data_IF_884183788859
#
_entry.id   IF_884183788859
#
_cell.length_a   1.000
_cell.length_b   1.000
_cell.length_c   1.000
_cell.angle_alpha   90.00
_cell.angle_beta   90.00
_cell.angle_gamma   90.00
#
_symmetry.space_group_name_H-M   'P 1'
#
loop_
_entity.id
_entity.type
_entity.pdbx_description
1 polymer ?
#
# COMPACT_ATOMS: atom_id res chain seq x y z
N UNK A 1 -3.30 4.31 -17.70
CA UNK A 1 -3.37 5.42 -17.54
C UNK A 1 -2.06 5.75 -17.73
N UNK A 2 -1.31 6.95 -18.09
CA UNK A 2 -0.41 8.12 -18.00
C UNK A 2 -0.12 8.84 -16.66
N UNK A 3 0.66 8.37 -16.01
CA UNK A 3 1.21 9.68 -15.08
C UNK A 3 1.74 11.01 -15.51
N UNK A 4 2.32 11.63 -15.17
CA UNK A 4 2.90 13.14 -15.48
C UNK A 4 4.42 13.15 -16.01
N UNK A 5 5.14 11.95 -15.62
CA UNK A 5 6.42 11.81 -15.92
C UNK A 5 6.18 11.10 -17.41
N UNK A 6 5.34 10.85 -18.03
CA UNK A 6 5.26 9.32 -19.54
C UNK A 6 5.01 8.33 -18.51
N UNK A 7 5.12 7.94 -17.69
CA UNK A 7 5.12 6.18 -17.24
C UNK A 7 3.71 5.87 -17.69
N UNK A 8 3.27 4.57 -18.23
CA UNK A 8 2.04 3.96 -18.56
C UNK A 8 1.50 3.49 -17.14
N UNK A 9 0.32 3.27 -16.75
CA UNK A 9 0.12 2.97 -15.62
C UNK A 9 -0.97 1.92 -15.43
N UNK A 10 -0.96 0.31 -15.69
CA UNK A 10 -2.03 -0.29 -15.37
C UNK A 10 -2.99 -0.13 -14.49
N UNK A 11 -4.01 -0.17 -14.34
CA UNK A 11 -5.43 0.25 -13.29
C UNK A 11 -6.21 -1.11 -13.98
N UNK A 12 -6.46 -1.96 -13.11
CA UNK A 12 -6.66 -3.29 -12.40
C UNK A 12 -8.33 -3.00 -11.74
N UNK A 13 -9.89 -2.76 -12.30
CA UNK A 13 -10.48 -3.21 -11.81
C UNK A 13 -11.19 -4.38 -11.56
N UNK A 14 -11.63 -5.09 -10.22
CA UNK A 14 -11.89 -6.44 -10.03
C UNK A 14 -13.68 -5.78 -9.97
N UNK A 15 -14.11 -4.86 -9.86
CA UNK A 15 -15.68 -4.56 -9.64
C UNK A 15 -15.51 -3.22 -10.70
N UNK A 16 -16.66 -3.27 -11.22
CA UNK A 16 -17.24 -1.81 -11.46
C UNK A 16 -17.38 -0.68 -9.91
N UNK A 17 -17.08 0.28 -10.07
CA UNK A 17 -17.24 1.65 -9.57
C UNK A 17 -18.70 1.94 -8.92
N UNK A 18 -19.22 1.42 -7.67
CA UNK A 18 -20.35 1.50 -7.53
C UNK A 18 -20.25 3.07 -6.68
N UNK A 19 -20.55 4.40 -6.53
CA UNK A 19 -21.12 5.12 -5.49
C UNK A 19 -21.22 5.05 -4.23
N UNK A 20 -22.04 3.65 -4.26
CA UNK A 20 -22.81 3.31 -2.88
C UNK A 20 -21.90 2.39 -2.02
N UNK A 21 -20.95 2.04 -2.60
CA UNK A 21 -19.67 1.15 -2.43
C UNK A 21 -18.55 1.68 -1.86
N UNK A 22 -18.12 1.73 -0.73
CA UNK A 22 -16.71 1.86 -0.76
C UNK A 22 -15.28 1.69 -1.25
N UNK A 23 -14.18 2.23 -1.96
CA UNK A 23 -13.37 1.85 -2.93
C UNK A 23 -12.35 1.10 -2.04
N UNK A 24 -11.96 0.40 -2.06
CA UNK A 24 -10.54 -0.14 -1.91
C UNK A 24 -9.15 0.05 -3.36
N UNK A 25 -8.68 0.28 -3.14
CA UNK A 25 -7.46 0.51 -3.70
C UNK A 25 -5.87 -0.54 -3.08
N UNK A 26 -5.87 -1.39 -3.73
CA UNK A 26 -4.75 -2.03 -3.76
C UNK A 26 -3.21 -2.28 -4.67
N UNK A 27 -2.47 -1.86 -3.63
CA UNK A 27 -0.81 -1.67 -4.25
C UNK A 27 0.38 -2.87 -3.97
N UNK A 28 0.31 -3.37 -4.52
CA UNK A 28 0.91 -4.69 -4.80
C UNK A 28 3.01 -4.60 -4.05
N UNK A 29 3.57 -5.65 -4.04
CA UNK A 29 5.01 -5.48 -3.74
C UNK A 29 5.54 -5.81 -4.64
N UNK A 30 6.95 -5.77 -4.39
CA UNK A 30 7.93 -6.17 -5.33
C UNK A 30 8.47 -7.72 -4.67
N UNK A 31 8.71 -8.84 -5.76
CA UNK A 31 8.54 -8.93 -7.17
C UNK A 31 7.16 -9.09 -7.80
N UNK A 32 5.95 -8.91 -6.97
CA UNK A 32 4.35 -8.95 -7.47
C UNK A 32 3.90 -8.27 -8.29
N UNK A 33 2.56 -8.07 -8.94
CA UNK A 33 1.83 -7.71 -9.55
C UNK A 33 0.56 -7.42 -8.76
N UNK A 34 -0.58 -7.11 -9.70
CA UNK A 34 -1.85 -6.84 -9.20
C UNK A 34 -2.56 -8.45 -8.93
N UNK A 35 -2.25 -9.50 -9.32
CA UNK A 35 -2.69 -10.67 -8.91
C UNK A 35 -2.63 -11.46 -7.29
N UNK A 36 -1.46 -10.76 -7.37
CA UNK A 36 -1.17 -11.00 -5.67
C UNK A 36 -2.47 -10.90 -4.84
N UNK A 37 -3.50 -9.93 -5.55
CA UNK A 37 -5.12 -9.32 -5.15
C UNK A 37 -6.25 -10.03 -5.23
N UNK A 38 -6.19 -11.67 -6.30
CA UNK A 38 -7.15 -11.84 -7.11
C UNK A 38 -7.86 -12.34 -6.07
N UNK A 39 -7.02 -13.33 -4.81
CA UNK A 39 -8.34 -13.90 -3.96
C UNK A 39 -9.30 -13.10 -3.30
N UNK A 40 -8.05 -12.01 -2.66
CA UNK A 40 -8.55 -10.96 -2.04
C UNK A 40 -9.87 -10.11 -2.55
N UNK A 41 -9.22 -9.57 -3.78
CA UNK A 41 -10.84 -9.25 -4.53
C UNK A 41 -11.76 -9.71 -4.69
N UNK A 42 -12.04 -11.23 -4.86
CA UNK A 42 -12.91 -12.44 -4.97
C UNK A 42 -13.63 -12.46 -3.34
N UNK A 43 -12.98 -12.34 -2.23
CA UNK A 43 -13.80 -11.96 -1.54
C UNK A 43 -14.37 -10.76 -0.59
N UNK A 44 -13.60 -9.73 -1.35
CA UNK A 44 -14.30 -8.41 -0.78
C UNK A 44 -15.32 -7.91 -1.62
N UNK A 45 -15.12 -8.50 -3.18
CA UNK A 45 -15.72 -7.60 -4.57
C UNK A 45 -17.38 -7.70 -4.73
N UNK A 46 -17.67 -8.29 -3.44
CA UNK A 46 -19.01 -8.21 -3.29
C UNK A 46 -20.22 -7.32 -2.17
N UNK A 47 -18.71 -6.51 -1.47
CA UNK A 47 -19.04 -5.53 -0.67
C UNK A 47 -17.86 -4.33 -1.10
N UNK A 48 -17.48 -3.96 -1.38
CA UNK A 48 -16.53 -2.86 -1.83
C UNK A 48 -16.15 -2.72 -3.23
N UNK A 49 -15.70 -1.41 -3.41
CA UNK A 49 -15.16 -1.41 -5.08
C UNK A 49 -13.92 -2.17 -5.18
N UNK A 50 -13.34 -2.61 -5.41
CA UNK A 50 -11.79 -3.40 -5.41
C UNK A 50 -10.72 -2.98 -6.85
N UNK A 51 -10.01 -2.57 -6.78
CA UNK A 51 -9.16 -1.97 -7.56
C UNK A 51 -7.54 -2.10 -7.28
N UNK A 52 -7.37 -2.33 -7.71
CA UNK A 52 -5.30 -2.40 -7.97
C UNK A 52 -4.78 -1.84 -8.97
N UNK A 53 -3.67 -1.42 -8.95
CA UNK A 53 -3.00 -0.59 -10.02
C UNK A 53 -1.61 -1.52 -9.71
N UNK A 54 -0.83 -2.06 -10.76
CA UNK A 54 0.49 -2.08 -11.32
C UNK A 54 1.70 -0.78 -10.91
N UNK A 55 2.76 -1.22 -9.90
CA UNK A 55 3.39 0.23 -9.57
C UNK A 55 4.34 -0.05 -10.81
N UNK A 56 4.66 1.15 -11.02
CA UNK A 56 5.69 1.52 -12.28
C UNK A 56 6.61 0.43 -12.29
N UNK A 57 7.14 0.09 -13.34
CA UNK A 57 7.85 -1.13 -13.63
C UNK A 57 7.73 -2.54 -13.34
N UNK A 58 6.40 -2.78 -12.83
CA UNK A 58 5.66 -4.39 -12.46
C UNK A 58 4.26 -4.62 -13.46
N UNK A 59 4.12 -5.70 -13.77
CA UNK A 59 3.15 -5.89 -14.56
C UNK A 59 3.11 -5.47 -15.76
N UNK A 60 1.79 -5.14 -15.66
CA UNK A 60 1.45 -4.39 -17.75
C UNK A 60 1.71 -2.91 -17.19
N UNK A 61 2.17 -2.15 -16.19
CA UNK A 61 2.63 -1.03 -16.14
C UNK A 61 4.31 -1.02 -16.70
N UNK A 62 4.51 0.54 -17.53
CA UNK A 62 5.83 0.66 -18.06
C UNK A 62 7.08 0.95 -16.87
N UNK A 63 8.27 0.64 -17.35
CA UNK A 63 8.92 1.17 -16.72
C UNK A 63 9.87 2.66 -16.91
N UNK A 64 10.24 3.42 -15.88
CA UNK A 64 10.90 4.81 -16.05
C UNK A 64 12.14 4.40 -16.89
N UNK A 65 12.68 5.50 -17.33
CA UNK A 65 13.79 5.41 -18.02
C UNK A 65 15.36 5.41 -17.07
N UNK A 66 15.04 4.98 -15.68
CA UNK A 66 15.83 5.45 -14.79
C UNK A 66 15.68 5.34 -13.30
N UNK A 67 16.29 4.51 -13.01
CA UNK A 67 16.17 4.62 -11.25
C UNK A 67 15.55 6.19 -10.63
N UNK A 68 15.55 7.06 -10.63
CA UNK A 68 15.60 8.60 -10.42
C UNK A 68 13.85 8.09 -10.51
N UNK A 69 13.46 7.75 -11.53
CA UNK A 69 11.73 7.52 -11.67
C UNK A 69 11.16 6.36 -10.76
N UNK A 70 12.01 5.65 -9.78
CA UNK A 70 11.28 4.67 -8.21
C UNK A 70 11.24 5.97 -7.24
N UNK A 71 11.63 7.24 -7.34
CA UNK A 71 11.76 7.99 -5.70
C UNK A 71 10.22 8.17 -5.13
N UNK A 72 10.34 7.92 -4.25
CA UNK A 72 9.15 8.07 -3.22
C UNK A 72 7.74 9.22 -3.59
N UNK A 73 8.13 10.46 -4.26
CA UNK A 73 7.89 11.50 -4.23
C UNK A 73 7.10 11.00 -6.09
N UNK A 74 7.39 10.62 -6.84
CA UNK A 74 6.76 9.82 -8.15
C UNK A 74 6.10 8.25 -7.59
N UNK A 75 6.11 7.84 -6.67
CA UNK A 75 5.25 6.97 -6.18
C UNK A 75 4.47 7.76 -5.36
N UNK A 76 4.00 8.24 -4.87
CA UNK A 76 3.34 9.27 -4.24
C UNK A 76 2.15 9.66 -5.42
N UNK A 77 2.78 10.49 -6.53
CA UNK A 77 2.14 11.25 -7.76
C UNK A 77 1.57 10.05 -8.28
N UNK A 78 1.93 8.94 -8.73
CA UNK A 78 1.32 7.75 -9.44
C UNK A 78 -0.27 7.40 -8.90
N UNK A 79 -0.08 7.31 -7.14
CA UNK A 79 -1.00 6.86 -6.58
C UNK A 79 -2.06 7.70 -6.80
N UNK A 80 -2.01 9.12 -6.81
CA UNK A 80 -2.58 10.48 -6.07
C UNK A 80 -3.41 10.48 -7.89
N UNK A 81 -2.24 10.42 -8.90
CA UNK A 81 -3.05 9.86 -10.36
C UNK A 81 -3.97 8.98 -10.75
N UNK A 82 -3.99 7.48 -9.61
CA UNK A 82 -4.39 6.62 -9.90
C UNK A 82 -5.92 6.51 -9.14
N UNK A 83 -6.16 7.42 -8.31
CA UNK A 83 -7.32 7.67 -7.30
C UNK A 83 -7.84 9.11 -8.35
N UNK A 84 -7.28 9.84 -8.65
CA UNK A 84 -7.82 11.06 -9.81
C UNK A 84 -8.73 10.05 -10.98
N UNK A 85 -7.85 10.00 -11.50
CA UNK A 85 -8.52 8.65 -12.77
C UNK A 85 -9.77 7.72 -11.90
N UNK A 86 -9.83 6.99 -11.10
CA UNK A 86 -10.95 5.92 -10.49
C UNK A 86 -12.14 7.37 -10.45
N UNK A 87 -11.86 8.84 -10.28
CA UNK A 87 -12.78 9.39 -10.09
C UNK A 87 -13.99 9.55 -8.68
N UNK A 88 -13.16 8.88 -7.57
CA UNK A 88 -13.04 8.92 -6.39
C UNK A 88 -12.75 9.99 -5.41
N UNK A 89 -13.85 9.99 -4.62
CA UNK A 89 -13.60 11.11 -3.06
C UNK A 89 -12.35 10.91 -2.57
N UNK A 90 -12.42 9.45 -1.81
CA UNK A 90 -11.91 8.95 -1.05
C UNK A 90 -11.97 7.28 -1.14
N UNK A 91 -10.73 6.51 -1.36
CA UNK A 91 -10.19 5.67 -1.33
C UNK A 91 -9.76 4.88 0.25
N UNK A 92 -9.69 3.31 0.44
CA UNK A 92 -9.18 2.71 1.25
C UNK A 92 -7.96 2.19 0.86
N UNK A 93 -6.61 2.71 1.12
CA UNK A 93 -5.65 1.81 0.86
C UNK A 93 -5.12 0.16 1.54
N UNK A 94 -5.16 -0.52 0.81
CA UNK A 94 -4.46 -1.95 1.09
C UNK A 94 -2.64 -2.09 0.33
N UNK A 95 -1.84 -1.95 1.26
CA UNK A 95 -0.56 -2.18 0.91
C UNK A 95 0.19 -3.43 1.08
N UNK A 96 0.82 -4.18 0.51
CA UNK A 96 1.69 -5.42 0.60
C UNK A 96 3.15 -4.74 0.52
N UNK A 97 4.16 -5.22 1.60
CA UNK A 97 5.33 -5.04 1.01
C UNK A 97 5.88 -3.82 0.48
N UNK A 98 6.51 -3.46 -0.84
CA UNK A 98 6.80 -1.86 -1.14
C UNK A 98 5.77 -1.18 -1.32
N UNK A 99 4.75 -1.91 -1.58
CA UNK A 99 3.39 -1.11 -1.60
C UNK A 99 2.69 -0.67 -0.38
N UNK A 100 3.35 -1.14 0.53
CA UNK A 100 2.79 -0.63 2.26
C UNK A 100 4.13 0.00 2.28
N UNK A 101 4.54 0.39 1.80
CA UNK A 101 6.23 1.49 2.08
C UNK A 101 5.49 2.62 1.59
N UNK A 102 4.94 2.60 0.27
CA UNK A 102 4.28 3.59 -0.70
C UNK A 102 3.12 4.47 0.32
N UNK A 103 2.37 3.08 0.72
CA UNK A 103 1.09 4.35 1.17
C UNK A 103 1.53 4.01 2.64
N UNK A 104 2.45 4.16 3.13
CA UNK A 104 3.08 4.88 4.23
C UNK A 104 3.15 6.27 3.86
N UNK A 105 4.26 6.62 2.88
CA UNK A 105 4.17 7.81 2.20
C UNK A 105 3.08 8.76 1.96
N UNK A 106 2.35 8.25 1.23
CA UNK A 106 0.99 8.69 0.89
C UNK A 106 0.28 9.18 1.99
N UNK A 107 0.29 8.50 3.00
CA UNK A 107 -0.73 8.19 3.90
C UNK A 107 -0.23 9.97 5.17
N UNK A 108 1.40 9.84 4.90
CA UNK A 108 2.02 11.37 5.36
C UNK A 108 1.89 12.49 4.96
N UNK A 109 1.65 12.34 3.40
CA UNK A 109 1.84 13.16 2.11
C UNK A 109 0.90 13.96 2.36
N UNK A 110 0.50 15.76 2.92
CA UNK A 110 -0.44 16.35 2.98
C UNK A 110 -1.55 16.18 1.84
N UNK A 111 -0.94 16.52 0.32
CA UNK A 111 -1.92 16.40 -1.23
C UNK A 111 -2.93 15.52 -1.01
N UNK A 112 -2.46 14.32 -0.42
CA UNK A 112 -3.09 12.59 -0.81
C UNK A 112 -3.78 12.25 0.76
N UNK A 113 -3.71 12.20 1.96
CA UNK A 113 -3.67 12.20 3.15
C UNK A 113 -5.41 12.59 3.17
N UNK A 114 -5.91 13.35 2.97
CA UNK A 114 -6.90 13.89 2.68
C UNK A 114 -8.42 12.96 2.25
N UNK A 115 -7.13 12.14 0.28
CA UNK A 115 -7.93 11.19 0.25
C UNK A 115 -8.36 9.95 0.74
N UNK A 116 -7.27 9.65 1.62
CA UNK A 116 -7.68 8.21 1.95
C UNK A 116 -7.85 8.31 3.69
N UNK A 117 -8.80 7.52 3.36
CA UNK A 117 -10.07 7.16 4.67
C UNK A 117 -9.49 6.24 5.92
N UNK A 118 -8.68 5.12 4.99
CA UNK A 118 -7.97 4.45 5.78
C UNK A 118 -6.86 3.53 5.13
N UNK A 119 -5.85 3.36 5.99
CA UNK A 119 -4.88 2.44 5.41
C UNK A 119 -4.70 0.97 6.26
N UNK A 120 -4.56 -0.06 5.59
CA UNK A 120 -4.18 -1.37 6.12
C UNK A 120 -2.45 -1.93 5.12
N UNK A 121 -2.40 -1.33 6.18
CA UNK A 121 -0.52 -2.39 5.84
C UNK A 121 -0.14 -3.54 6.38
N UNK A 122 0.58 -4.55 5.14
CA UNK A 122 0.88 -5.88 5.49
C UNK A 122 1.93 -6.28 4.99
N UNK A 123 2.92 -6.43 5.96
CA UNK A 123 4.60 -6.78 5.53
C UNK A 123 5.10 -5.92 5.23
N UNK A 124 4.66 -4.61 5.34
CA UNK A 124 5.73 -3.03 5.06
C UNK A 124 5.78 -2.06 6.08
N UNK A 125 7.02 -2.03 6.98
CA UNK A 125 6.84 -1.17 7.90
C UNK A 125 6.90 0.74 7.33
N UNK A 126 6.35 1.68 8.31
CA UNK A 126 6.80 2.89 7.99
C UNK A 126 8.29 3.21 7.49
N UNK A 127 9.13 3.09 6.93
CA UNK A 127 10.67 3.62 6.57
C UNK A 127 11.11 4.76 8.18
N UNK A 128 10.23 5.59 8.69
CA UNK A 128 11.13 6.10 9.66
C UNK A 128 11.23 5.37 10.82
N UNK A 129 9.82 4.78 10.89
CA UNK A 129 9.91 3.59 12.26
C UNK A 129 10.89 2.52 12.22
N UNK A 130 11.20 1.81 11.16
CA UNK A 130 11.81 1.03 10.58
C UNK A 130 13.19 1.15 10.55
N UNK A 131 13.43 2.35 10.40
CA UNK A 131 14.86 2.93 10.38
C UNK A 131 15.60 3.13 11.88
N UNK A 132 14.11 3.92 12.42
CA UNK A 132 14.41 3.77 14.31
C UNK A 132 14.75 2.40 14.58
N UNK A 133 13.90 1.50 14.47
CA UNK A 133 13.83 0.52 15.04
C UNK A 133 15.59 -0.37 14.58
N UNK A 134 16.14 -0.06 13.80
CA UNK A 134 17.56 -0.33 13.03
C UNK A 134 18.41 -0.36 13.85
N UNK A 135 18.19 1.52 14.27
CA UNK A 135 18.92 2.20 14.70
C UNK A 135 18.92 1.90 16.22
N UNK A 136 17.93 1.28 16.72
CA UNK A 136 17.73 0.95 18.23
C UNK A 136 18.76 0.26 18.74
N UNK A 137 19.18 0.57 19.90
CA UNK A 137 20.36 -0.47 20.65
C UNK A 137 19.39 -2.11 20.57
N UNK A 138 20.38 -2.96 19.82
CA UNK A 138 19.56 -4.61 20.13
C UNK A 138 20.19 -4.88 21.52
N UNK A 139 19.03 -4.77 22.09
CA UNK A 139 18.99 -5.14 23.56
C UNK A 139 19.34 -6.55 22.57
N UNK A 140 20.60 -7.06 23.25
CA UNK A 140 20.57 -8.83 23.42
C UNK A 140 18.97 -9.17 24.23
N UNK A 141 18.04 -9.30 23.33
CA UNK A 141 17.25 -10.30 24.25
C UNK A 141 17.89 -11.50 23.95
N UNK A 142 18.35 -12.00 25.17
CA UNK A 142 19.08 -13.49 24.98
C UNK A 142 18.34 -14.50 24.77
N UNK A 143 18.07 -14.83 23.57
CA UNK A 143 17.10 -16.08 22.98
C UNK A 143 16.87 -16.83 23.68
N UNK A 144 16.43 -17.25 24.93
CA UNK A 144 16.06 -17.74 26.21
C UNK A 144 15.05 -19.02 25.38
N UNK A 145 15.72 -20.40 25.25
CA UNK A 145 15.04 -21.29 24.51
C UNK A 145 13.65 -21.69 25.46
N UNK A 146 13.17 -21.16 25.96
CA UNK A 146 12.12 -21.46 27.01
C UNK A 146 10.77 -21.38 26.07
N UNK A 147 10.14 -22.95 26.06
CA UNK A 147 9.11 -22.86 25.04
C UNK A 147 7.21 -22.29 25.10
N UNK A 148 7.81 -21.69 26.39
CA UNK A 148 6.06 -20.95 26.77
C UNK A 148 5.67 -19.58 26.77
N UNK A 149 6.57 -18.86 26.31
CA UNK A 149 6.51 -16.84 25.96
C UNK A 149 6.50 -16.56 24.74
N UNK A 150 5.42 -17.72 23.69
CA UNK A 150 4.68 -17.00 22.57
C UNK A 150 3.10 -16.75 23.04
N UNK A 151 2.66 -15.83 22.91
CA UNK A 151 1.17 -15.18 23.15
C UNK A 151 0.99 -14.60 24.68
N UNK A 152 1.31 -13.98 24.98
CA UNK A 152 0.09 -12.73 25.52
C UNK A 152 0.15 -11.27 24.81
N UNK A 153 -1.10 -11.19 24.55
CA UNK A 153 -1.45 -9.74 24.30
C UNK A 153 -1.22 -8.54 24.66
N UNK A 154 -0.78 -7.83 24.94
CA UNK A 154 -0.65 -6.30 25.54
C UNK A 154 -1.89 -5.32 25.00
N UNK A 155 -3.17 -5.54 25.12
CA UNK A 155 -3.84 -5.34 25.49
C UNK A 155 -4.84 -4.70 26.57
N UNK A 156 -4.27 -3.97 26.58
CA UNK A 156 -4.51 -2.90 28.66
C UNK A 156 -4.69 -1.79 28.35
N UNK A 157 -5.63 -0.93 28.12
CA UNK A 157 -6.02 0.38 28.10
C UNK A 157 -7.12 0.69 27.32
N UNK A 158 -8.78 0.59 27.63
CA UNK A 158 -9.87 1.35 27.76
C UNK A 158 -9.63 2.33 28.39
N UNK A 159 -9.72 3.25 28.79
CA UNK A 159 -9.99 4.19 29.03
C UNK A 159 -10.15 5.84 28.31
#
# INVERSE_FOLDING_TARGET
MTASDGVTLAVHRYTDIDAARPTILAIHGYPDNHHVWDGVAECLGGRYNFVAYDVRGAGESSAPAGRSGYRFGQLVDDLGAVIAHLGVDTVHLLGHDWGSIQGWAAVTDPALMPKVGSYTSISGPHLDYGGAFLRSPRRRAGWSTSPNRCWRPAISGCF
#
